data_IF_189405946873
#
_entry.id   IF_189405946873
#
_cell.length_a   1.000
_cell.length_b   1.000
_cell.length_c   1.000
_cell.angle_alpha   90.00
_cell.angle_beta   90.00
_cell.angle_gamma   90.00
#
_symmetry.space_group_name_H-M   'P 1'
#
loop_
_entity.id
_entity.type
_entity.pdbx_description
1 polymer ?
#
# COMPACT_ATOMS: atom_id res chain seq x y z
N UNK A 1 16.56 7.65 -0.66
CA UNK A 1 17.31 6.65 0.03
C UNK A 1 18.92 6.97 0.91
N UNK A 2 19.47 7.67 0.03
CA UNK A 2 20.64 8.23 0.12
C UNK A 2 20.78 8.75 1.82
N UNK A 3 20.08 9.81 1.96
CA UNK A 3 20.24 10.81 3.30
C UNK A 3 20.11 9.25 4.72
N UNK A 4 18.96 8.32 4.39
CA UNK A 4 18.76 7.31 4.98
C UNK A 4 20.02 6.49 5.51
N UNK A 5 20.20 5.78 4.74
CA UNK A 5 21.77 5.25 4.56
C UNK A 5 23.02 5.78 5.23
N UNK A 6 23.45 7.02 4.63
CA UNK A 6 24.49 7.91 5.58
C UNK A 6 24.26 7.84 6.85
N UNK A 7 23.09 8.05 7.26
CA UNK A 7 22.83 8.26 8.87
C UNK A 7 22.85 6.59 9.80
N UNK A 8 22.44 5.55 8.81
CA UNK A 8 22.18 3.97 9.51
C UNK A 8 23.71 3.26 10.02
N UNK A 9 24.65 3.92 9.09
CA UNK A 9 26.07 3.40 9.36
C UNK A 9 26.34 3.39 11.06
N UNK A 10 26.32 4.12 11.58
CA UNK A 10 26.22 4.14 13.30
C UNK A 10 24.85 4.73 14.35
N UNK A 11 24.58 4.58 13.74
CA UNK A 11 23.11 5.47 15.05
C UNK A 11 21.48 4.92 14.64
N UNK A 12 20.99 4.33 15.44
CA UNK A 12 19.79 3.53 15.42
C UNK A 12 18.24 4.38 15.71
N UNK A 13 18.64 5.60 15.86
CA UNK A 13 17.27 6.33 15.58
C UNK A 13 17.61 7.76 14.05
N UNK A 14 16.46 7.58 13.50
CA UNK A 14 16.39 8.39 11.95
C UNK A 14 16.42 9.85 12.25
N UNK A 15 17.03 10.74 11.40
CA UNK A 15 17.14 11.66 11.52
C UNK A 15 15.54 12.13 11.52
N UNK A 16 15.40 13.82 12.19
CA UNK A 16 14.27 14.37 11.81
C UNK A 16 14.58 14.91 9.80
N UNK A 17 12.73 14.63 9.75
CA UNK A 17 12.78 15.28 8.52
C UNK A 17 11.95 16.18 8.35
N UNK A 18 12.23 18.08 8.18
CA UNK A 18 11.36 19.16 8.33
C UNK A 18 11.09 19.78 6.88
N UNK A 19 9.77 19.41 6.39
CA UNK A 19 9.36 19.79 5.02
C UNK A 19 8.91 21.14 4.90
N UNK A 20 9.91 21.74 4.46
CA UNK A 20 10.05 23.21 4.09
C UNK A 20 9.61 23.71 2.60
N UNK A 21 8.48 24.19 1.96
CA UNK A 21 7.68 24.97 1.07
C UNK A 21 8.20 26.35 0.43
N UNK A 22 8.97 26.72 -0.14
CA UNK A 22 9.33 27.83 -0.39
C UNK A 22 8.22 28.10 -2.27
N UNK A 23 7.55 29.16 -1.47
CA UNK A 23 6.35 28.98 -3.18
C UNK A 23 6.79 30.89 -3.74
N UNK A 24 6.98 31.06 -4.73
CA UNK A 24 7.18 32.19 -5.39
C UNK A 24 6.47 32.03 -6.72
N UNK A 25 5.34 32.46 -6.55
CA UNK A 25 4.34 32.10 -7.20
C UNK A 25 4.14 33.90 -8.20
N UNK A 26 2.71 34.30 -8.94
CA UNK A 26 2.30 35.42 -9.10
C UNK A 26 1.50 35.90 -8.22
N UNK A 27 0.41 35.36 -7.66
CA UNK A 27 -0.27 35.43 -6.65
C UNK A 27 -0.17 34.95 -5.35
N UNK A 28 -1.06 35.66 -4.10
CA UNK A 28 -0.60 34.78 -2.76
C UNK A 28 -1.15 33.74 -2.59
N UNK A 29 -0.30 33.16 -1.85
CA UNK A 29 -0.65 31.80 -1.75
C UNK A 29 -1.76 31.17 -0.72
N UNK A 30 -2.44 30.71 -1.23
CA UNK A 30 -3.98 30.83 -0.38
C UNK A 30 -4.28 29.39 0.06
N UNK A 31 -3.59 28.46 -0.56
CA UNK A 31 -4.26 26.96 -0.26
C UNK A 31 -3.81 26.33 1.31
N UNK A 32 -4.45 25.77 1.89
CA UNK A 32 -4.05 25.15 3.49
C UNK A 32 -2.81 24.52 3.32
N UNK A 33 -2.08 24.91 4.35
CA UNK A 33 -0.52 25.02 4.62
C UNK A 33 -0.77 23.52 5.91
N UNK A 34 -2.10 23.19 6.62
CA UNK A 34 -1.55 21.95 7.20
C UNK A 34 -2.19 20.58 6.35
N UNK A 35 -1.64 19.92 6.11
CA UNK A 35 -1.55 18.58 5.78
C UNK A 35 -2.61 17.82 5.64
N UNK A 36 -3.44 17.85 7.27
CA UNK A 36 -4.72 17.33 7.39
C UNK A 36 -5.75 17.95 6.90
N UNK A 37 -5.63 19.38 6.46
CA UNK A 37 -6.57 20.09 5.67
C UNK A 37 -6.99 19.93 4.17
N UNK A 38 -5.80 19.37 3.88
CA UNK A 38 -5.91 18.80 2.35
C UNK A 38 -6.91 17.20 1.95
N UNK A 39 -7.25 16.48 3.25
CA UNK A 39 -7.96 15.85 3.09
C UNK A 39 -9.82 16.14 3.25
N UNK A 40 -11.07 15.30 2.81
CA UNK A 40 -12.03 15.25 2.97
C UNK A 40 -12.54 15.11 4.68
N UNK A 41 -11.65 13.98 4.95
CA UNK A 41 -12.12 13.92 6.40
C UNK A 41 -10.19 14.19 6.99
N UNK A 42 -9.89 15.03 7.86
CA UNK A 42 -8.50 15.37 8.28
C UNK A 42 -9.09 14.61 9.84
N UNK A 43 -9.73 14.21 10.59
CA UNK A 43 -9.39 13.07 11.48
C UNK A 43 -8.89 12.05 11.14
N UNK A 44 -10.21 11.20 10.22
CA UNK A 44 -9.10 9.87 9.59
C UNK A 44 -8.02 10.07 9.30
N UNK A 45 -7.83 10.92 8.22
CA UNK A 45 -6.24 11.06 7.40
C UNK A 45 -4.95 11.04 8.97
N UNK A 46 -5.58 12.16 10.11
CA UNK A 46 -4.34 12.45 11.12
C UNK A 46 -4.38 11.00 11.78
N UNK A 47 -5.35 10.07 12.15
CA UNK A 47 -5.48 9.44 12.86
C UNK A 47 -4.58 8.11 12.00
N UNK A 48 -5.29 7.75 11.05
CA UNK A 48 -4.15 6.88 9.90
C UNK A 48 -2.86 7.48 9.68
N UNK A 49 -2.59 8.43 9.68
CA UNK A 49 -0.88 8.78 9.25
C UNK A 49 -0.03 9.02 10.45
N UNK A 50 -1.03 9.31 11.78
CA UNK A 50 0.30 9.38 12.73
C UNK A 50 0.15 8.53 13.67
N UNK A 51 -0.85 7.44 13.57
CA UNK A 51 -0.60 5.88 13.93
C UNK A 51 0.55 5.62 13.82
N UNK A 52 0.77 4.14 14.07
CA UNK A 52 2.06 3.08 13.83
C UNK A 52 1.49 2.52 12.77
N UNK A 53 2.16 2.23 11.72
CA UNK A 53 2.59 1.72 10.58
C UNK A 53 1.45 0.62 10.55
N UNK A 54 0.49 0.41 9.36
CA UNK A 54 -0.23 -0.95 8.95
C UNK A 54 1.01 -2.10 8.79
N UNK A 55 1.13 -2.56 9.25
CA UNK A 55 1.95 -3.78 8.58
C UNK A 55 1.36 -4.98 7.91
N UNK A 56 1.46 -5.06 6.71
CA UNK A 56 0.70 -5.78 5.93
C UNK A 56 1.69 -7.65 5.83
N UNK A 57 1.84 -7.81 6.71
CA UNK A 57 3.13 -9.37 6.15
C UNK A 57 2.83 -10.52 5.95
N UNK A 58 2.55 -10.58 4.54
CA UNK A 58 2.02 -11.84 3.86
C UNK A 58 2.57 -13.01 4.00
N UNK A 59 3.30 -12.85 4.24
CA UNK A 59 4.36 -14.11 5.07
C UNK A 59 3.56 -15.13 6.51
N UNK A 60 3.29 -13.89 7.15
CA UNK A 60 2.80 -14.58 7.90
C UNK A 60 1.16 -14.96 8.20
N UNK A 61 0.68 -14.09 6.84
CA UNK A 61 -0.92 -14.72 6.89
C UNK A 61 -1.02 -16.16 5.90
N UNK A 62 -2.14 -16.93 6.19
CA UNK A 62 -2.24 -17.91 5.54
C UNK A 62 -2.96 -17.26 4.39
N UNK A 63 -2.50 -18.24 3.38
CA UNK A 63 -3.37 -18.76 1.75
C UNK A 63 -4.90 -18.27 2.44
N UNK A 64 -5.81 -18.92 3.11
CA UNK A 64 -7.34 -18.89 3.16
C UNK A 64 -7.42 -17.46 3.64
N UNK A 65 -6.96 -16.58 4.68
CA UNK A 65 -7.34 -15.10 5.06
C UNK A 65 -7.14 -14.67 3.88
N UNK A 66 -5.99 -14.67 3.10
CA UNK A 66 -5.99 -13.82 1.75
C UNK A 66 -7.02 -14.09 0.74
N UNK A 67 -7.65 -15.02 0.50
CA UNK A 67 -8.59 -15.54 -0.20
C UNK A 67 -9.54 -15.01 -0.25
N UNK A 68 -10.30 -14.86 1.56
CA UNK A 68 -11.52 -14.12 1.83
C UNK A 68 -11.41 -12.43 1.57
N UNK A 69 -10.47 -11.88 0.94
CA UNK A 69 -10.36 -10.46 0.76
C UNK A 69 -10.85 -10.36 -0.51
N UNK A 70 -11.13 -10.90 -1.17
CA UNK A 70 -11.26 -11.49 -2.40
C UNK A 70 -10.24 -10.75 -3.45
N UNK A 71 -11.15 -9.36 -4.02
CA UNK A 71 -10.14 -8.90 -5.20
C UNK A 71 -8.76 -7.93 -4.61
N UNK A 72 -8.58 -7.76 -3.31
CA UNK A 72 -7.55 -7.48 -2.84
C UNK A 72 -6.37 -8.85 -2.66
N UNK A 73 -7.49 -9.56 -2.07
CA UNK A 73 -6.96 -11.02 -1.82
C UNK A 73 -6.18 -11.32 -3.09
N UNK A 74 -6.22 -11.21 -4.31
CA UNK A 74 -6.05 -11.96 -5.58
C UNK A 74 -4.48 -10.84 -5.37
N UNK A 75 -4.67 -9.20 -5.27
CA UNK A 75 -2.79 -8.99 -5.63
C UNK A 75 -2.15 -9.48 -4.51
N UNK A 76 -2.42 -9.66 -3.04
CA UNK A 76 -2.20 -9.85 -2.22
C UNK A 76 -1.09 -11.48 -2.17
N UNK A 77 -2.37 -12.40 -2.45
CA UNK A 77 -1.57 -13.76 -2.86
C UNK A 77 -0.46 -13.88 -4.27
N UNK A 78 -0.68 -12.96 -5.49
CA UNK A 78 0.58 -12.81 -6.14
C UNK A 78 1.63 -11.80 -5.24
N UNK A 79 1.45 -11.28 -4.45
CA UNK A 79 2.50 -10.71 -3.95
C UNK A 79 3.18 -11.63 -2.96
N UNK A 80 2.75 -12.09 -2.40
CA UNK A 80 3.08 -13.19 -1.01
C UNK A 80 4.07 -14.61 -1.66
N UNK A 81 3.45 -14.74 -3.22
CA UNK A 81 4.12 -15.86 -4.07
C UNK A 81 5.67 -15.15 -4.98
N UNK A 82 5.61 -13.84 -4.93
CA UNK A 82 6.46 -13.39 -5.87
C UNK A 82 8.25 -13.92 -6.80
N UNK A 83 7.90 -14.68 -5.37
CA UNK A 83 9.64 -15.59 -5.65
C UNK A 83 9.09 -16.82 -5.96
N UNK A 84 7.93 -17.04 -5.91
CA UNK A 84 8.23 -18.81 -6.44
C UNK A 84 8.30 -18.99 -8.11
N UNK A 85 9.50 -19.65 -7.73
CA UNK A 85 9.71 -20.33 -9.55
C UNK A 85 9.16 -21.32 -10.48
N UNK A 86 8.90 -21.84 -9.87
CA UNK A 86 6.72 -22.27 -10.63
C UNK A 86 5.73 -21.36 -10.94
N UNK A 87 6.09 -20.46 -11.99
CA UNK A 87 4.91 -19.40 -12.55
C UNK A 87 3.74 -20.29 -13.10
N UNK A 88 4.13 -21.20 -13.83
CA UNK A 88 2.97 -22.23 -14.37
C UNK A 88 1.97 -22.79 -12.91
N UNK A 89 2.61 -23.18 -12.36
CA UNK A 89 1.94 -23.50 -10.64
C UNK A 89 1.58 -22.44 -10.07
N UNK A 90 1.99 -21.41 -9.78
CA UNK A 90 1.55 -20.65 -9.08
C UNK A 90 -0.02 -19.79 -9.82
N UNK A 91 0.21 -19.67 -11.14
CA UNK A 91 -1.27 -19.38 -11.77
C UNK A 91 -2.64 -20.71 -11.89
N UNK A 92 -1.65 -22.06 -11.86
CA UNK A 92 -3.25 -22.91 -11.48
C UNK A 92 -3.17 -22.49 -9.91
N UNK A 93 -2.73 -22.69 -9.56
CA UNK A 93 -3.30 -22.48 -7.60
C UNK A 93 -4.06 -21.31 -7.90
N UNK A 94 -3.46 -19.88 -8.29
CA UNK A 94 -4.18 -18.92 -7.85
C UNK A 94 -5.78 -19.20 -8.73
N UNK A 95 -5.80 -19.75 -9.94
CA UNK A 95 -7.32 -19.59 -10.38
C UNK A 95 -7.94 -20.36 -9.98
N UNK A 96 -7.40 -21.86 -9.41
CA UNK A 96 -7.94 -22.47 -8.62
C UNK A 96 -8.73 -21.60 -7.52
N UNK A 97 -7.97 -20.90 -6.56
CA UNK A 97 -8.61 -20.46 -5.36
C UNK A 97 -9.70 -19.05 -5.30
N UNK A 98 -9.39 -18.04 -6.36
CA UNK A 98 -9.84 -17.39 -6.98
C UNK A 98 -11.11 -17.64 -8.00
N UNK A 99 -11.72 -18.85 -8.33
CA UNK A 99 -12.20 -19.17 -9.49
C UNK A 99 -13.41 -18.61 -9.29
N UNK A 100 -14.36 -18.09 -8.00
CA UNK A 100 -15.19 -17.60 -7.72
C UNK A 100 -15.43 -15.99 -7.91
N UNK A 101 -14.46 -15.47 -7.45
CA UNK A 101 -14.56 -14.19 -7.51
C UNK A 101 -14.25 -13.34 -8.94
N UNK A 102 -12.93 -14.54 -9.77
CA UNK A 102 -13.59 -13.99 -11.71
C UNK A 102 -14.48 -14.54 -12.20
N UNK A 103 -15.15 -15.76 -11.66
CA UNK A 103 -16.54 -15.76 -12.37
C UNK A 103 -17.30 -14.29 -12.01
N UNK A 104 -18.15 -13.60 -11.30
CA UNK A 104 -18.45 -12.33 -10.46
C UNK A 104 -17.89 -11.50 -11.46
N UNK A 105 -16.52 -11.31 -11.28
CA UNK A 105 -16.06 -10.27 -12.13
C UNK A 105 -16.52 -10.01 -14.24
N UNK A 106 -16.11 -11.40 -14.39
CA UNK A 106 -16.75 -11.56 -15.82
C UNK A 106 -18.60 -11.50 -15.69
N UNK A 107 -19.14 -11.88 -15.11
CA UNK A 107 -20.65 -11.83 -15.13
C UNK A 107 -20.56 -9.66 -15.00
N UNK A 108 -19.91 -9.42 -14.22
CA UNK A 108 -20.08 -7.81 -14.16
C UNK A 108 -19.44 -6.74 -14.61
N UNK A 109 -18.37 -7.37 -15.84
CA UNK A 109 -17.81 -6.84 -16.88
C UNK A 109 -16.64 -5.91 -16.39
N UNK A 110 -16.07 -6.30 -15.11
CA UNK A 110 -15.15 -6.13 -14.54
C UNK A 110 -13.91 -5.60 -15.27
N UNK A 111 -13.38 -6.71 -16.37
CA UNK A 111 -12.20 -7.39 -16.95
C UNK A 111 -12.73 -7.37 -18.14
N UNK A 112 -13.53 -6.93 -18.27
CA UNK A 112 -13.70 -7.47 -20.09
C UNK A 112 -14.91 -6.24 -20.57
#
# INVERSE_FOLDING_TARGET
>A
MLLCERHKKEKTKLPLVYNLVIYNGKEVYNAPRNLWDLFTDSMIAKQLMTSDYQLVDLQSMSNDEIVRKKHIGMLEYMLKHIHQRDMLKLWEEFLIKFKHVLILDKEKGIFT
#
